data_IF_836486957178
#
_entry.id   IF_836486957178
#
_cell.length_a   1.000
_cell.length_b   1.000
_cell.length_c   1.000
_cell.angle_alpha   90.00
_cell.angle_beta   90.00
_cell.angle_gamma   90.00
#
_symmetry.space_group_name_H-M   'P 1'
#
loop_
_entity.id
_entity.type
_entity.pdbx_description
1 polymer ?
#
# COMPACT_ATOMS: atom_id res chain seq x y z
N UNK A 1 16.63 -20.43 71.26
CA UNK A 1 15.08 -19.95 70.63
C UNK A 1 15.38 -18.76 69.76
N UNK A 2 15.08 -18.77 68.10
CA UNK A 2 15.81 -17.72 67.42
C UNK A 2 16.25 -18.18 66.29
N UNK A 3 16.40 -19.97 65.73
CA UNK A 3 16.97 -20.03 63.82
C UNK A 3 15.17 -20.71 63.87
N UNK A 4 14.06 -20.40 64.36
CA UNK A 4 12.74 -20.87 63.26
C UNK A 4 12.41 -19.54 62.05
N UNK A 5 12.43 -18.69 62.09
CA UNK A 5 12.19 -17.88 61.05
C UNK A 5 12.79 -17.42 59.82
N UNK A 6 13.74 -18.39 59.11
CA UNK A 6 13.86 -18.22 57.90
C UNK A 6 13.41 -19.25 56.81
N UNK A 7 12.51 -19.67 56.85
CA UNK A 7 11.64 -20.14 55.80
C UNK A 7 10.03 -20.18 56.14
N UNK A 8 9.74 -19.12 55.02
CA UNK A 8 9.39 -19.23 53.69
C UNK A 8 8.44 -17.99 52.80
N UNK A 9 10.33 -17.22 52.56
CA UNK A 9 10.14 -16.30 51.35
C UNK A 9 11.07 -16.65 50.43
N UNK A 10 11.07 -17.54 49.63
CA UNK A 10 11.45 -17.55 48.23
C UNK A 10 11.04 -18.95 47.66
N UNK A 11 9.89 -19.23 47.40
CA UNK A 11 9.06 -20.61 46.72
C UNK A 11 9.05 -19.68 45.70
N UNK A 12 9.45 -18.53 45.08
CA UNK A 12 9.16 -18.14 43.34
C UNK A 12 10.05 -18.04 43.03
N UNK A 13 10.74 -20.11 42.83
CA UNK A 13 10.85 -20.54 41.37
C UNK A 13 9.66 -21.55 41.47
N UNK A 14 8.66 -20.91 40.98
CA UNK A 14 7.83 -21.74 40.43
C UNK A 14 7.99 -22.06 38.92
N UNK A 15 8.93 -23.17 38.03
CA UNK A 15 9.55 -23.45 37.12
C UNK A 15 8.84 -23.13 36.23
N UNK A 16 9.58 -22.41 35.59
CA UNK A 16 9.61 -22.12 33.74
C UNK A 16 9.29 -23.59 32.89
N UNK A 17 7.82 -23.80 33.01
CA UNK A 17 7.36 -25.23 32.96
C UNK A 17 8.34 -26.11 31.38
N UNK A 18 8.90 -27.14 31.81
CA UNK A 18 10.12 -28.12 31.12
C UNK A 18 8.90 -28.32 29.48
N UNK A 19 7.56 -28.21 29.15
CA UNK A 19 7.18 -28.01 28.10
C UNK A 19 7.10 -26.85 27.33
N UNK A 20 8.16 -25.84 27.54
CA UNK A 20 8.25 -24.68 26.74
C UNK A 20 10.10 -24.78 26.17
N UNK A 21 10.31 -25.72 27.49
CA UNK A 21 11.80 -25.61 26.50
C UNK A 21 12.12 -26.85 25.80
N UNK A 22 11.37 -28.47 26.02
CA UNK A 22 10.89 -28.85 24.44
C UNK A 22 10.48 -28.43 23.69
N UNK A 23 9.44 -27.35 23.17
CA UNK A 23 9.31 -26.65 22.31
C UNK A 23 10.14 -25.50 21.68
N UNK A 24 11.35 -25.10 22.38
CA UNK A 24 12.25 -24.24 21.99
C UNK A 24 13.55 -25.09 21.71
N UNK A 25 13.99 -26.17 22.06
CA UNK A 25 14.71 -26.68 21.53
C UNK A 25 14.82 -27.49 19.68
N UNK A 26 13.75 -27.46 19.37
CA UNK A 26 13.21 -27.70 18.18
C UNK A 26 12.94 -26.70 16.74
N UNK A 27 12.86 -25.33 17.54
CA UNK A 27 12.31 -24.27 16.90
C UNK A 27 13.96 -23.95 16.39
N UNK A 28 15.08 -23.81 16.42
CA UNK A 28 16.18 -23.33 15.91
C UNK A 28 16.84 -24.40 14.72
N UNK A 29 16.58 -25.61 14.36
CA UNK A 29 16.39 -26.04 13.43
C UNK A 29 15.50 -26.42 12.20
N UNK A 30 14.00 -25.37 12.39
CA UNK A 30 13.05 -25.30 11.13
C UNK A 30 13.92 -24.46 10.19
N UNK A 31 13.19 -25.31 9.04
CA UNK A 31 13.58 -24.67 8.06
C UNK A 31 12.88 -22.65 7.81
N UNK A 32 11.89 -22.78 8.50
CA UNK A 32 11.47 -21.17 8.68
C UNK A 32 11.96 -20.07 9.59
N UNK A 33 12.95 -20.90 10.89
CA UNK A 33 13.79 -20.41 11.74
C UNK A 33 15.08 -20.15 10.54
N UNK A 34 15.66 -21.00 9.98
CA UNK A 34 16.86 -20.69 9.42
C UNK A 34 16.56 -19.59 8.58
N UNK A 35 15.67 -19.32 7.65
CA UNK A 35 15.32 -18.59 6.54
C UNK A 35 15.11 -17.32 6.97
N UNK A 36 14.42 -17.42 8.52
CA UNK A 36 14.46 -15.87 9.40
C UNK A 36 15.79 -15.36 9.94
N UNK A 37 16.22 -16.21 10.49
CA UNK A 37 17.62 -15.84 11.04
C UNK A 37 18.73 -15.54 10.02
N UNK A 38 18.71 -16.14 8.51
CA UNK A 38 19.43 -15.83 7.36
C UNK A 38 19.13 -14.28 7.32
N UNK A 39 17.88 -13.86 7.10
CA UNK A 39 17.18 -12.76 6.76
C UNK A 39 17.48 -11.72 7.08
N UNK A 40 17.46 -11.52 8.87
CA UNK A 40 17.73 -10.86 9.94
C UNK A 40 19.41 -10.69 9.83
N UNK A 41 20.13 -11.70 9.84
CA UNK A 41 21.55 -11.60 10.59
C UNK A 41 22.23 -10.60 8.91
N UNK A 42 21.63 -10.98 7.95
CA UNK A 42 21.94 -9.87 6.34
C UNK A 42 21.39 -8.54 6.81
N UNK A 43 20.64 -8.27 7.44
CA UNK A 43 20.81 -6.79 7.73
C UNK A 43 21.18 -6.50 8.64
N UNK A 44 21.29 -7.08 10.44
CA UNK A 44 21.81 -6.44 11.02
C UNK A 44 23.91 -5.87 10.88
N UNK A 45 23.57 -4.43 11.89
CA UNK A 45 25.12 -4.22 11.71
C UNK A 45 25.66 -4.44 13.23
N UNK A 46 26.22 -5.26 13.31
CA UNK A 46 26.85 -5.80 14.44
C UNK A 46 27.90 -4.71 15.24
N UNK A 47 28.44 -3.64 14.56
CA UNK A 47 29.42 -2.80 14.61
C UNK A 47 28.87 -1.15 15.29
N UNK A 48 27.32 -1.51 15.65
CA UNK A 48 26.56 -0.28 16.14
C UNK A 48 25.99 -0.45 17.70
N UNK A 49 26.13 -0.06 18.06
CA UNK A 49 25.08 -0.41 20.11
C UNK A 49 24.05 -0.33 19.33
N UNK A 50 23.25 -1.12 19.27
CA UNK A 50 21.64 -1.34 19.78
C UNK A 50 21.11 0.21 20.47
N UNK A 51 21.47 -0.14 21.77
CA UNK A 51 21.14 1.02 22.69
C UNK A 51 21.36 2.54 22.24
N UNK A 52 22.36 2.72 21.57
CA UNK A 52 22.85 3.97 21.03
C UNK A 52 22.05 4.47 19.47
N UNK A 53 21.73 3.37 18.89
CA UNK A 53 20.84 3.45 17.41
C UNK A 53 20.55 2.28 16.46
N UNK A 54 19.12 2.03 17.61
CA UNK A 54 18.39 0.45 17.09
C UNK A 54 18.33 0.52 15.88
N UNK A 55 17.55 1.47 15.10
CA UNK A 55 17.59 1.83 13.68
C UNK A 55 19.00 1.32 12.72
N UNK A 56 20.00 1.51 13.17
CA UNK A 56 21.43 1.17 12.26
C UNK A 56 21.82 0.00 12.68
N UNK A 57 21.76 -0.49 14.08
CA UNK A 57 21.89 -1.47 14.65
C UNK A 57 21.08 -2.90 13.75
N UNK A 58 19.96 -2.73 13.58
CA UNK A 58 19.10 -3.24 12.79
C UNK A 58 18.72 -3.72 11.36
N UNK A 59 19.25 -2.14 10.78
CA UNK A 59 18.64 -1.99 8.89
C UNK A 59 20.34 -1.68 8.61
N UNK A 60 21.00 -1.47 8.94
CA UNK A 60 22.39 -0.93 8.88
C UNK A 60 22.79 -1.85 7.23
N UNK A 61 23.09 -2.66 7.28
CA UNK A 61 23.62 -3.38 6.59
C UNK A 61 22.74 -3.90 5.21
N UNK A 62 21.17 -3.47 5.35
CA UNK A 62 20.30 -3.86 4.46
C UNK A 62 20.34 -2.46 4.00
N UNK A 63 20.21 -1.56 4.59
CA UNK A 63 20.53 -0.55 4.22
C UNK A 63 21.12 -0.34 2.80
N UNK A 64 23.01 -0.35 3.04
CA UNK A 64 24.18 -0.83 2.32
C UNK A 64 23.71 -1.62 1.18
N UNK A 65 23.36 -2.55 1.32
CA UNK A 65 23.19 -3.54 0.05
C UNK A 65 21.81 -3.58 -0.69
N UNK A 66 20.90 -2.58 -0.25
CA UNK A 66 19.67 -2.33 -1.29
C UNK A 66 19.58 -0.66 -1.28
N UNK A 67 19.82 -0.10 -2.40
CA UNK A 67 20.27 0.78 -2.59
C UNK A 67 19.01 1.33 -3.27
N UNK A 68 18.24 2.35 -3.62
CA UNK A 68 17.21 2.87 -4.38
C UNK A 68 17.06 2.95 -5.89
N UNK A 69 16.98 1.78 -6.82
CA UNK A 69 16.18 1.36 -8.09
C UNK A 69 16.20 2.40 -8.70
N UNK A 70 16.64 2.91 -10.07
CA UNK A 70 16.22 3.29 -10.90
C UNK A 70 14.80 3.58 -10.86
N UNK A 71 14.21 4.57 -10.88
CA UNK A 71 12.88 4.86 -11.22
C UNK A 71 11.70 4.78 -10.51
N UNK A 72 12.50 4.28 -9.33
CA UNK A 72 11.79 3.96 -7.70
C UNK A 72 12.00 5.51 -6.63
N UNK A 73 11.52 6.22 -5.74
CA UNK A 73 11.41 7.05 -4.66
C UNK A 73 11.87 6.40 -3.63
N UNK A 74 11.99 5.07 -3.14
CA UNK A 74 12.07 4.55 -2.04
C UNK A 74 12.16 2.80 -2.16
N UNK A 75 13.34 2.23 -1.55
CA UNK A 75 13.05 0.94 -1.12
C UNK A 75 13.16 0.13 0.18
N UNK A 76 12.44 -0.81 0.37
CA UNK A 76 11.83 -0.98 1.52
C UNK A 76 11.52 -2.47 1.55
N UNK A 77 11.58 -3.16 2.55
CA UNK A 77 11.67 -4.86 2.58
C UNK A 77 9.63 -5.06 2.49
N UNK A 78 8.95 -3.82 2.39
CA UNK A 78 7.52 -4.10 1.75
C UNK A 78 7.79 -3.76 0.61
N UNK A 79 8.36 -2.71 -0.13
CA UNK A 79 8.74 -2.78 -1.13
C UNK A 79 9.07 -4.39 -2.33
N UNK A 80 10.19 -4.92 -1.40
CA UNK A 80 10.20 -5.96 -2.09
C UNK A 80 9.45 -7.35 -2.13
N UNK A 81 8.18 -6.99 -1.06
CA UNK A 81 7.46 -8.46 -1.14
C UNK A 81 6.15 -7.65 -2.19
N UNK A 82 5.85 -6.00 -2.29
CA UNK A 82 5.25 -5.96 -3.48
C UNK A 82 5.37 -6.36 -4.71
N UNK A 83 6.66 -6.32 -5.06
CA UNK A 83 7.16 -6.61 -6.10
C UNK A 83 7.11 -7.82 -6.76
N UNK A 84 7.57 -8.84 -5.90
CA UNK A 84 7.61 -10.01 -5.58
C UNK A 84 6.06 -10.84 -6.31
N UNK A 85 4.78 -9.72 -4.88
CA UNK A 85 3.68 -10.30 -5.41
C UNK A 85 3.33 -9.75 -6.95
N UNK A 86 3.54 -8.51 -7.18
CA UNK A 86 3.15 -7.97 -8.38
C UNK A 86 3.78 -8.42 -9.72
N UNK A 87 4.89 -9.80 -9.55
CA UNK A 87 5.79 -10.38 -10.34
C UNK A 87 4.89 -11.70 -10.24
N UNK A 88 4.34 -12.11 -9.24
CA UNK A 88 3.43 -13.49 -9.56
C UNK A 88 1.72 -12.82 -10.29
N UNK A 89 1.37 -11.96 -9.66
CA UNK A 89 0.14 -11.73 -10.49
C UNK A 89 0.32 -11.28 -11.95
N UNK A 90 1.37 -10.80 -12.57
CA UNK A 90 1.55 -11.05 -13.97
C UNK A 90 1.82 -12.11 -14.65
N UNK A 91 2.86 -13.35 -13.87
CA UNK A 91 2.60 -14.13 -14.23
C UNK A 91 0.97 -15.04 -14.83
N UNK A 92 0.26 -15.06 -13.70
CA UNK A 92 -0.87 -15.46 -13.45
C UNK A 92 -2.04 -14.66 -15.03
N UNK A 93 -1.55 -13.28 -14.95
CA UNK A 93 -2.51 -12.72 -16.03
C UNK A 93 -1.52 -12.70 -17.27
N UNK A 94 -0.50 -12.65 -17.85
CA UNK A 94 0.25 -13.38 -18.59
C UNK A 94 0.16 -14.54 -19.35
N UNK A 95 -0.03 -15.37 -18.33
CA UNK A 95 -0.56 -16.56 -18.63
C UNK A 95 -1.76 -16.94 -20.06
N UNK A 96 -1.44 -18.31 -20.38
CA UNK A 96 -2.86 -18.65 -21.12
C UNK A 96 -4.16 -19.53 -20.87
N UNK A 97 -3.77 -19.90 -19.64
CA UNK A 97 -4.67 -20.53 -18.58
C UNK A 97 -5.94 -19.60 -18.78
N UNK A 98 -7.51 -20.56 -18.76
CA UNK A 98 -8.28 -19.90 -18.93
C UNK A 98 -9.11 -20.49 -17.54
N UNK A 99 -8.85 -19.27 -16.52
CA UNK A 99 -9.77 -19.47 -14.95
C UNK A 99 -10.92 -20.02 -15.09
N UNK A 100 -11.49 -21.16 -14.12
CA UNK A 100 -12.82 -20.80 -14.06
C UNK A 100 -13.68 -19.86 -13.57
N UNK A 101 -13.10 -18.73 -13.04
CA UNK A 101 -13.40 -17.62 -12.49
C UNK A 101 -14.14 -16.60 -13.64
N UNK A 102 -14.82 -16.12 -13.69
CA UNK A 102 -15.56 -15.28 -15.01
C UNK A 102 -14.74 -13.88 -14.48
N UNK A 103 -14.68 -13.02 -13.18
CA UNK A 103 -14.34 -12.60 -12.93
C UNK A 103 -12.74 -12.31 -13.22
N UNK A 104 -11.74 -13.22 -12.82
CA UNK A 104 -10.36 -13.57 -12.97
C UNK A 104 -10.40 -13.40 -14.50
N UNK A 105 -11.05 -14.16 -15.24
CA UNK A 105 -10.82 -13.83 -16.84
C UNK A 105 -11.16 -12.27 -17.27
N UNK A 106 -12.17 -11.73 -16.86
CA UNK A 106 -12.39 -10.55 -17.03
C UNK A 106 -10.98 -9.53 -16.77
N UNK A 107 -10.71 -9.64 -15.59
CA UNK A 107 -9.35 -9.19 -15.00
C UNK A 107 -8.16 -9.28 -15.82
N UNK A 108 -8.27 -10.53 -16.35
CA UNK A 108 -7.28 -11.17 -17.37
C UNK A 108 -7.37 -10.01 -18.94
N UNK A 109 -8.81 -9.88 -18.89
CA UNK A 109 -8.67 -9.10 -20.52
C UNK A 109 -8.32 -7.56 -20.34
N UNK A 110 -8.95 -7.54 -19.06
CA UNK A 110 -8.52 -5.58 -18.53
C UNK A 110 -7.01 -5.88 -18.62
N UNK A 111 -6.01 -6.16 -17.93
CA UNK A 111 -4.87 -6.44 -18.09
C UNK A 111 -3.82 -6.37 -19.42
N UNK A 112 -4.69 -7.27 -20.48
CA UNK A 112 -4.15 -7.94 -21.63
C UNK A 112 -4.57 -6.07 -22.49
N UNK A 113 -5.37 -5.22 -22.53
CA UNK A 113 -5.88 -4.45 -23.27
C UNK A 113 -4.83 -2.97 -22.85
N UNK A 114 -4.45 -3.42 -21.03
CA UNK A 114 -3.65 -2.14 -20.70
C UNK A 114 -2.40 -2.50 -21.33
N UNK A 115 -2.24 -3.50 -21.29
CA UNK A 115 -0.54 -3.72 -21.71
C UNK A 115 -0.16 -3.44 -22.61
N UNK A 116 -0.67 -3.80 -24.34
CA UNK A 116 -1.14 -3.65 -25.26
C UNK A 116 -0.76 -1.90 -26.07
N UNK A 117 1.00 -2.27 -26.32
CA UNK A 117 1.41 -0.50 -26.94
C UNK A 117 0.52 -0.70 -28.12
N UNK A 118 0.58 -1.23 -29.03
CA UNK A 118 -0.37 -1.48 -30.25
C UNK A 118 -1.50 -0.60 -30.29
N UNK A 119 -1.92 -0.35 -29.49
CA UNK A 119 -3.54 0.50 -29.26
C UNK A 119 -3.13 1.81 -28.24
N UNK A 120 -3.10 2.66 -29.34
CA UNK A 120 -2.42 3.91 -29.18
C UNK A 120 -4.03 4.81 -29.54
N UNK A 121 -4.48 5.19 -27.67
CA UNK A 121 -5.64 6.15 -27.75
C UNK A 121 -4.77 7.32 -27.96
N UNK A 122 -5.05 8.23 -28.79
CA UNK A 122 -4.26 9.25 -29.45
C UNK A 122 -4.97 10.75 -28.65
N UNK A 123 -4.12 11.51 -28.43
CA UNK A 123 -4.49 12.87 -27.36
C UNK A 123 -5.84 13.39 -28.48
N UNK A 124 -6.06 13.39 -29.68
CA UNK A 124 -7.53 13.40 -30.18
C UNK A 124 -8.62 12.93 -29.40
N UNK A 125 -8.28 11.58 -28.90
CA UNK A 125 -9.77 10.74 -28.90
C UNK A 125 -10.18 11.28 -27.35
N UNK A 126 -9.14 11.32 -26.12
CA UNK A 126 -8.96 11.43 -25.53
C UNK A 126 -9.60 13.64 -25.16
N UNK A 127 -9.02 14.20 -26.39
CA UNK A 127 -9.95 15.29 -26.54
C UNK A 127 -11.42 15.76 -26.69
N UNK A 128 -11.76 14.42 -27.28
CA UNK A 128 -12.59 14.57 -27.86
C UNK A 128 -13.58 13.88 -26.87
N UNK A 129 -12.91 12.94 -25.79
CA UNK A 129 -14.06 12.87 -24.36
C UNK A 129 -14.22 14.23 -23.79
N UNK A 130 -12.88 14.52 -23.28
CA UNK A 130 -13.11 16.23 -22.61
C UNK A 130 -14.15 16.65 -23.19
N UNK A 131 -14.76 17.24 -24.36
CA UNK A 131 -15.46 17.86 -24.84
C UNK A 131 -16.90 17.83 -24.66
N UNK A 132 -17.08 16.24 -24.18
CA UNK A 132 -18.31 16.49 -23.77
C UNK A 132 -18.69 16.47 -22.12
N UNK A 133 -17.89 16.97 -21.41
CA UNK A 133 -17.70 17.99 -20.18
C UNK A 133 -17.72 19.67 -20.51
N UNK A 134 -17.79 19.98 -21.87
CA UNK A 134 -18.04 21.50 -21.97
C UNK A 134 -16.74 21.80 -22.87
N UNK A 135 -17.06 23.37 -23.18
CA UNK A 135 -15.74 23.68 -23.54
C UNK A 135 -14.46 23.82 -22.92
N UNK A 136 -13.60 23.53 -23.37
CA UNK A 136 -12.18 24.17 -22.18
C UNK A 136 -11.44 24.77 -22.92
N UNK A 137 -11.48 26.14 -22.38
CA UNK A 137 -10.52 27.47 -23.10
C UNK A 137 -9.11 27.47 -23.91
N UNK A 138 -8.19 26.59 -22.74
CA UNK A 138 -7.07 26.32 -22.81
C UNK A 138 -6.66 25.49 -24.01
N UNK A 139 -7.64 24.74 -24.60
CA UNK A 139 -7.48 23.87 -25.51
C UNK A 139 -7.92 24.41 -27.42
N UNK A 140 -9.45 24.84 -26.86
CA UNK A 140 -10.52 25.58 -27.83
C UNK A 140 -10.33 26.77 -28.16
N UNK A 141 -9.90 27.80 -27.33
CA UNK A 141 -9.76 29.19 -27.88
C UNK A 141 -10.85 29.70 -26.52
N UNK A 142 -10.47 30.77 -25.95
CA UNK A 142 -11.12 31.69 -25.31
C UNK A 142 -12.49 32.22 -26.20
N UNK A 143 -12.44 32.31 -27.22
CA UNK A 143 -13.60 32.86 -28.20
C UNK A 143 -14.88 31.90 -28.06
N UNK A 144 -14.80 30.45 -27.79
CA UNK A 144 -15.81 29.55 -27.70
C UNK A 144 -16.22 29.52 -26.27
N UNK A 145 -15.77 29.47 -25.10
CA UNK A 145 -15.82 29.45 -23.89
C UNK A 145 -16.59 31.18 -23.66
N UNK A 146 -18.13 30.27 -22.91
CA UNK A 146 -19.02 31.60 -22.29
C UNK A 146 -19.34 31.26 -21.29
N UNK A 147 -18.84 32.54 -20.27
CA UNK A 147 -18.90 32.30 -18.44
C UNK A 147 -20.54 32.45 -18.46
N UNK A 148 -21.49 33.03 -19.70
CA UNK A 148 -23.12 32.29 -18.85
C UNK A 148 -23.34 31.11 -19.68
N UNK A 149 -22.58 30.28 -20.06
CA UNK A 149 -23.20 28.72 -20.60
C UNK A 149 -22.34 27.91 -19.39
N UNK A 150 -21.35 28.52 -18.53
CA UNK A 150 -20.78 27.52 -17.69
C UNK A 150 -21.31 27.20 -16.17
N UNK A 151 -21.74 26.17 -16.01
CA UNK A 151 -22.55 25.68 -14.94
C UNK A 151 -21.19 24.75 -13.70
N UNK A 152 -20.68 25.29 -13.13
CA UNK A 152 -19.28 24.74 -12.36
C UNK A 152 -19.75 23.34 -11.52
N UNK A 153 -21.03 23.51 -10.83
CA UNK A 153 -22.09 22.46 -10.00
C UNK A 153 -22.60 21.26 -10.60
N UNK A 154 -23.07 21.71 -12.26
CA UNK A 154 -23.03 20.59 -13.04
C UNK A 154 -22.25 19.74 -13.77
N UNK A 155 -21.38 20.61 -14.18
CA UNK A 155 -19.74 20.04 -14.47
C UNK A 155 -19.64 18.80 -13.48
N UNK A 156 -19.30 19.58 -12.25
CA UNK A 156 -18.25 18.86 -11.31
C UNK A 156 -19.15 17.74 -10.69
N UNK A 157 -21.15 18.34 -10.53
CA UNK A 157 -21.21 16.47 -10.53
C UNK A 157 -21.06 15.64 -11.57
N UNK A 158 -21.00 16.26 -12.59
CA UNK A 158 -21.61 14.99 -13.97
C UNK A 158 -20.07 14.12 -14.04
N UNK A 159 -18.96 14.89 -13.91
CA UNK A 159 -17.57 14.50 -13.70
C UNK A 159 -17.37 13.22 -12.82
N UNK A 160 -17.82 13.96 -11.46
CA UNK A 160 -18.18 13.15 -10.43
C UNK A 160 -18.44 11.69 -10.43
N UNK A 161 -19.79 11.56 -11.13
CA UNK A 161 -20.69 10.53 -11.57
C UNK A 161 -20.00 9.64 -12.52
N UNK A 162 -19.80 9.96 -13.57
CA UNK A 162 -19.01 9.57 -14.85
C UNK A 162 -18.39 8.93 -14.53
N UNK A 163 -17.21 9.78 -13.77
CA UNK A 163 -15.45 9.88 -13.78
C UNK A 163 -15.09 9.25 -12.21
N UNK A 164 -15.92 9.65 -11.54
CA UNK A 164 -15.31 9.37 -10.21
C UNK A 164 -14.55 10.18 -10.04
N UNK A 165 -14.08 11.47 -10.73
CA UNK A 165 -13.12 12.62 -10.54
C UNK A 165 -13.39 13.92 -9.12
N UNK A 166 -12.82 13.93 -8.05
CA UNK A 166 -13.41 14.39 -7.35
C UNK A 166 -12.44 15.97 -6.89
N UNK A 167 -12.84 17.39 -7.55
CA UNK A 167 -11.97 18.25 -7.63
C UNK A 167 -11.96 18.94 -6.37
N UNK A 168 -12.80 20.04 -5.96
CA UNK A 168 -12.80 20.89 -4.64
C UNK A 168 -13.15 20.33 -3.36
N UNK A 169 -14.69 19.28 -3.62
CA UNK A 169 -15.34 18.63 -2.51
C UNK A 169 -15.26 17.07 -3.05
N UNK A 170 -14.98 16.51 -1.92
CA UNK A 170 -14.81 15.06 -2.09
C UNK A 170 -16.09 14.65 -1.31
N UNK A 171 -17.31 14.46 -1.87
CA UNK A 171 -18.59 13.95 -1.39
C UNK A 171 -18.37 12.08 -1.59
N UNK A 172 -18.64 11.48 -0.33
CA UNK A 172 -18.58 10.21 -0.21
C UNK A 172 -20.03 9.31 0.97
N UNK A 173 -19.81 8.31 0.82
CA UNK A 173 -21.00 7.72 1.54
C UNK A 173 -19.95 7.21 2.83
N UNK A 174 -20.25 7.07 3.90
CA UNK A 174 -19.26 6.75 4.84
C UNK A 174 -20.02 6.25 6.21
N UNK A 175 -19.80 5.21 6.91
CA UNK A 175 -20.34 4.88 7.72
C UNK A 175 -20.64 5.79 9.03
N UNK A 176 -21.67 6.54 10.06
CA UNK A 176 -21.27 7.34 10.97
C UNK A 176 -20.80 6.82 12.14
N UNK A 177 -20.13 7.54 12.65
CA UNK A 177 -19.06 7.12 13.47
C UNK A 177 -19.88 6.93 14.71
N UNK A 178 -20.96 7.62 15.14
CA UNK A 178 -21.99 7.60 16.57
C UNK A 178 -22.97 5.93 16.08
N UNK A 179 -22.96 5.63 15.14
CA UNK A 179 -23.62 4.12 14.48
C UNK A 179 -22.96 3.59 13.27
N UNK A 180 -22.48 2.29 13.94
CA UNK A 180 -22.08 2.13 12.34
C UNK A 180 -23.05 1.06 11.56
N UNK A 181 -24.38 0.97 11.93
CA UNK A 181 -24.93 0.29 10.81
C UNK A 181 -26.23 1.25 10.37
N UNK A 182 -24.97 2.72 10.48
CA UNK A 182 -25.84 3.58 9.37
C UNK A 182 -24.98 4.10 8.63
N UNK A 183 -25.13 4.90 7.23
CA UNK A 183 -23.77 5.40 6.36
C UNK A 183 -24.91 6.64 6.57
N UNK A 184 -23.65 7.51 6.15
CA UNK A 184 -24.10 9.26 6.41
C UNK A 184 -23.11 9.94 5.22
N UNK A 185 -24.22 10.65 4.41
CA UNK A 185 -22.85 11.75 3.53
C UNK A 185 -21.98 12.12 4.03
N UNK A 186 -20.47 12.30 4.10
CA UNK A 186 -19.58 13.36 4.72
C UNK A 186 -18.77 13.91 3.09
N UNK A 187 -18.44 15.18 3.41
CA UNK A 187 -17.78 15.56 2.47
C UNK A 187 -16.57 16.34 3.41
N UNK A 188 -15.61 16.07 2.38
CA UNK A 188 -13.96 16.48 2.76
C UNK A 188 -13.12 17.62 1.65
N UNK A 189 -12.79 19.01 1.83
CA UNK A 189 -11.84 19.08 1.02
C UNK A 189 -10.78 18.07 -0.16
N UNK A 190 -11.53 18.43 -1.55
CA UNK A 190 -10.82 17.83 -2.11
C UNK A 190 -9.09 18.06 -1.55
N UNK A 191 -8.65 17.05 -2.10
CA UNK A 191 -6.58 16.89 -1.65
C UNK A 191 -7.04 17.35 -3.19
N UNK A 192 -5.35 18.35 -4.19
CA UNK A 192 -5.15 18.39 -4.99
C UNK A 192 -4.12 17.46 -5.43
N UNK A 193 -4.02 16.22 -6.03
CA UNK A 193 -3.82 14.91 -6.73
C UNK A 193 -2.39 15.44 -6.09
N UNK A 194 -1.78 14.35 -4.85
CA UNK A 194 -0.66 14.45 -4.47
C UNK A 194 0.70 13.83 -5.24
N UNK A 195 1.09 14.72 -6.02
CA UNK A 195 2.19 15.04 -5.93
C UNK A 195 2.83 14.19 -4.49
N UNK A 196 3.68 13.09 -4.49
CA UNK A 196 4.13 12.17 -3.33
C UNK A 196 4.73 13.29 -2.44
N UNK A 197 4.14 12.73 -0.85
CA UNK A 197 4.61 13.17 0.17
C UNK A 197 6.00 13.77 -0.04
N UNK A 198 6.63 14.62 0.56
CA UNK A 198 7.34 14.85 0.75
C UNK A 198 7.66 14.47 2.18
N UNK A 199 8.73 13.12 2.38
CA UNK A 199 9.10 12.27 4.05
C UNK A 199 8.89 13.33 5.09
N UNK A 200 8.61 12.94 6.00
CA UNK A 200 9.27 13.08 7.73
C UNK A 200 9.52 11.67 8.10
#
# INVERSE_FOLDING_TARGET
MWWLLLLPLYSCALGVTSKWEDKMENVGNTTGYNVASELLTQALNFSVDPCANFFEFSCGNWIANHPIPSGKFSHSQFGLVSDKVREKMRELLESEEIFGSKSMNALKMIYKRCMDKGERVTARRLLEIIREYGVWPMVEGDDKWRVGDFDLTSLLAHVSEVRGLRTFISVGIHYDIKNSSRYVIASQLGHPPHNGHPNL
#
